data_IF_531771099192
#
_entry.id   IF_531771099192
#
_cell.length_a   1.000
_cell.length_b   1.000
_cell.length_c   1.000
_cell.angle_alpha   90.00
_cell.angle_beta   90.00
_cell.angle_gamma   90.00
#
_symmetry.space_group_name_H-M   'P 1'
#
loop_
_entity.id
_entity.type
_entity.pdbx_description
1 polymer ?
#
# COMPACT_ATOMS: atom_id res chain seq x y z
N UNK A 1 -30.82 -1.09 2.38
CA UNK A 1 -30.46 -0.26 2.90
C UNK A 1 -28.43 -1.02 2.63
N UNK A 2 -27.52 0.33 1.66
CA UNK A 2 -26.62 -0.85 1.20
C UNK A 2 -25.83 -0.73 2.12
N UNK A 3 -25.42 -1.59 2.69
CA UNK A 3 -23.65 -2.23 3.17
C UNK A 3 -22.88 -1.31 2.48
N UNK A 4 -22.11 -0.58 2.85
CA UNK A 4 -21.07 0.01 2.39
C UNK A 4 -19.79 -0.82 2.85
N UNK A 5 -19.25 -1.69 2.51
CA UNK A 5 -18.23 -2.63 2.50
C UNK A 5 -16.74 -2.00 2.54
N UNK A 6 -16.63 -0.90 2.81
CA UNK A 6 -15.13 -0.21 2.83
C UNK A 6 -14.93 -1.05 3.80
N UNK A 7 -13.40 -1.52 2.96
CA UNK A 7 -12.83 -2.42 4.04
C UNK A 7 -11.72 -1.31 5.38
N UNK A 8 -11.06 -2.13 5.95
CA UNK A 8 -10.83 -1.07 7.46
C UNK A 8 -10.28 0.08 6.96
N UNK A 9 -10.20 1.05 7.17
CA UNK A 9 -9.74 2.61 7.17
C UNK A 9 -8.67 2.36 8.19
N UNK A 10 -7.06 2.03 7.84
CA UNK A 10 -5.96 2.32 8.08
C UNK A 10 -5.78 3.65 8.65
N UNK A 11 -5.68 3.75 10.12
CA UNK A 11 -5.12 4.70 10.88
C UNK A 11 -4.08 5.43 9.86
N UNK A 12 -4.49 6.99 9.83
CA UNK A 12 -3.60 7.75 9.27
C UNK A 12 -2.16 8.00 9.97
N UNK A 13 -1.64 7.55 10.99
CA UNK A 13 -0.59 7.41 11.22
C UNK A 13 -0.38 5.92 11.95
N UNK A 14 0.54 4.94 11.87
CA UNK A 14 0.71 3.84 13.29
C UNK A 14 1.91 3.70 13.22
N UNK A 15 2.50 4.08 14.56
CA UNK A 15 3.70 4.20 15.01
C UNK A 15 4.91 5.29 14.63
N UNK A 16 3.87 6.26 14.04
CA UNK A 16 4.86 7.39 13.68
C UNK A 16 5.38 7.13 11.97
N UNK A 17 4.63 6.08 10.83
CA UNK A 17 4.52 6.09 10.16
C UNK A 17 3.02 6.47 9.35
N UNK A 18 3.14 7.52 8.24
CA UNK A 18 1.62 8.21 7.66
C UNK A 18 1.32 7.33 6.98
N UNK A 19 0.11 6.68 6.36
CA UNK A 19 -0.63 5.86 6.00
C UNK A 19 -1.82 6.89 4.66
N UNK A 20 -1.38 6.53 3.64
CA UNK A 20 -2.88 7.26 2.36
C UNK A 20 -3.81 6.86 3.19
N UNK A 21 -4.76 7.57 2.73
CA UNK A 21 -6.40 6.66 3.38
C UNK A 21 -6.73 6.58 1.72
N UNK A 22 -7.56 5.48 1.94
CA UNK A 22 -8.33 4.40 0.89
C UNK A 22 -7.77 2.83 0.99
N UNK A 23 -8.69 2.36 0.66
CA UNK A 23 -7.96 1.06 0.14
C UNK A 23 -7.38 0.82 -1.02
N UNK A 24 -6.34 -0.24 -1.27
CA UNK A 24 -5.75 -0.82 -2.58
C UNK A 24 -6.49 -1.92 -3.00
N UNK A 25 -6.71 -1.88 -3.87
CA UNK A 25 -7.79 -3.02 -4.66
C UNK A 25 -6.93 -4.56 -4.80
N UNK A 26 -6.07 -3.85 -5.80
CA UNK A 26 -4.62 -4.35 -6.53
C UNK A 26 -3.17 -3.97 -6.35
N UNK A 27 -1.91 -5.20 -6.69
CA UNK A 27 -0.58 -4.12 -6.72
C UNK A 27 -0.68 -4.83 -8.38
N UNK A 28 0.68 -3.79 -9.06
CA UNK A 28 0.99 -4.46 -10.24
C UNK A 28 -0.20 -3.85 -11.82
N UNK A 29 0.66 -3.07 -12.74
CA UNK A 29 -0.22 -3.30 -14.15
C UNK A 29 -0.12 -4.32 -15.03
N UNK A 30 0.17 -5.74 -14.50
CA UNK A 30 -0.03 -6.49 -15.01
C UNK A 30 0.03 -8.31 -14.89
N UNK A 31 0.47 -8.00 -13.73
CA UNK A 31 0.14 -9.16 -12.80
C UNK A 31 -1.25 -9.15 -12.03
N UNK A 32 -1.15 -8.14 -11.53
CA UNK A 32 -2.87 -7.77 -10.98
C UNK A 32 -2.82 -8.35 -9.90
N UNK A 33 -1.62 -8.33 -8.47
CA UNK A 33 -1.82 -9.14 -7.45
C UNK A 33 -2.88 -8.62 -6.44
N UNK A 34 -3.68 -9.18 -6.53
CA UNK A 34 -4.67 -9.12 -5.13
C UNK A 34 -4.53 -8.66 -4.10
N UNK A 35 -4.51 -7.50 -3.13
CA UNK A 35 -4.55 -7.60 -1.87
C UNK A 35 -5.35 -7.07 -0.94
N UNK A 36 -6.40 -7.68 -0.90
CA UNK A 36 -7.90 -7.17 -0.42
C UNK A 36 -7.76 -8.71 0.83
N UNK A 37 -8.49 -7.82 2.19
CA UNK A 37 -8.92 -6.43 2.35
C UNK A 37 -7.84 -5.49 2.57
N UNK A 38 -7.16 -4.77 1.56
CA UNK A 38 -6.49 -3.12 1.59
C UNK A 38 -5.18 -3.02 2.37
N UNK A 39 -4.20 -4.08 1.49
CA UNK A 39 -3.04 -3.36 2.04
C UNK A 39 -2.90 -2.03 2.30
N UNK A 40 -2.13 -1.20 2.74
CA UNK A 40 -1.92 0.16 3.11
C UNK A 40 -0.64 0.77 2.45
N UNK A 41 -1.01 1.98 2.09
CA UNK A 41 0.01 2.57 1.30
C UNK A 41 0.58 3.63 1.96
N UNK A 42 2.50 3.09 2.93
CA UNK A 42 2.97 4.31 3.49
C UNK A 42 2.84 5.94 2.76
N UNK A 43 2.74 7.04 3.38
CA UNK A 43 2.86 8.35 2.71
C UNK A 43 4.22 8.50 2.38
N UNK A 44 4.57 9.55 1.37
CA UNK A 44 5.84 9.53 1.23
C UNK A 44 5.72 9.91 -0.82
N UNK A 45 7.02 10.35 -0.93
CA UNK A 45 7.29 10.73 -2.44
C UNK A 45 7.60 9.65 -3.27
N UNK A 46 6.26 8.15 -3.60
CA UNK A 46 6.82 7.11 -4.14
C UNK A 46 6.93 7.77 -5.54
N UNK A 47 7.54 7.06 -6.87
CA UNK A 47 7.62 6.90 -8.25
C UNK A 47 6.32 6.71 -9.04
N UNK A 48 5.51 5.96 -8.18
CA UNK A 48 4.15 5.66 -8.73
C UNK A 48 3.17 5.16 -7.61
N UNK A 49 2.65 6.44 -7.38
CA UNK A 49 2.14 6.48 -5.72
C UNK A 49 0.79 5.43 -5.83
N UNK A 50 0.01 5.22 -6.94
CA UNK A 50 -1.11 4.59 -6.99
C UNK A 50 -0.33 3.38 -7.15
N UNK A 51 -0.63 1.69 -6.70
CA UNK A 51 0.05 0.24 -6.43
C UNK A 51 -0.57 -0.27 -7.80
N UNK A 52 -1.85 0.16 -7.82
CA UNK A 52 -2.85 0.09 -8.64
C UNK A 52 -1.81 0.12 -10.43
N UNK A 53 -1.06 1.28 -10.66
CA UNK A 53 -0.62 1.92 -11.72
C UNK A 53 1.39 1.14 -11.69
N UNK A 54 1.43 0.69 -10.79
CA UNK A 54 2.53 0.58 -10.03
C UNK A 54 3.24 -0.95 -11.26
N UNK A 55 4.39 -0.70 -11.56
CA UNK A 55 4.94 -1.50 -13.10
C UNK A 55 6.32 -1.89 -12.07
N UNK A 56 6.49 -1.36 -10.83
CA UNK A 56 8.31 -2.16 -10.32
C UNK A 56 7.67 -3.43 -9.88
N UNK A 57 8.19 -4.30 -10.53
CA UNK A 57 7.97 -5.82 -10.49
C UNK A 57 9.52 -6.36 -9.14
N UNK A 58 9.05 -6.16 -8.26
CA UNK A 58 9.63 -6.83 -6.92
C UNK A 58 10.43 -6.32 -5.83
N UNK A 59 10.72 -4.76 -6.31
CA UNK A 59 11.89 -4.10 -5.73
C UNK A 59 11.11 -3.45 -3.92
N UNK A 60 11.56 -4.27 -3.14
CA UNK A 60 11.21 -4.11 -1.95
C UNK A 60 12.46 -3.46 -0.87
N UNK A 61 11.93 -2.45 -0.17
CA UNK A 61 12.83 -1.94 1.01
C UNK A 61 12.22 -1.93 2.72
N UNK A 62 13.05 -1.91 3.42
CA UNK A 62 12.82 -2.12 5.11
C UNK A 62 13.18 -0.83 5.23
N UNK A 63 11.97 -0.10 5.80
CA UNK A 63 11.44 0.91 6.73
C UNK A 63 11.90 1.05 8.40
N UNK A 64 11.70 2.09 8.95
CA UNK A 64 11.76 1.68 10.57
C UNK A 64 12.42 0.38 11.04
N UNK A 65 13.99 0.69 10.47
CA UNK A 65 14.82 -0.14 11.32
C UNK A 65 14.29 -1.72 11.05
N UNK A 66 13.97 -2.49 9.56
CA UNK A 66 13.43 -3.63 8.77
C UNK A 66 12.40 -4.26 10.21
N UNK A 67 11.24 -3.09 10.59
CA UNK A 67 10.06 -3.05 10.63
C UNK A 67 8.77 -3.44 9.57
N UNK A 68 8.96 -2.51 8.52
CA UNK A 68 7.86 -2.22 7.51
C UNK A 68 8.66 -3.00 6.52
N UNK A 69 8.23 -4.08 5.67
CA UNK A 69 8.79 -3.96 4.41
C UNK A 69 7.40 -3.18 3.26
N UNK A 70 8.26 -2.18 2.64
CA UNK A 70 7.54 -1.39 1.60
C UNK A 70 7.77 -2.08 0.18
N UNK A 71 6.86 -1.67 -1.42
CA UNK A 71 7.22 -1.72 -2.33
C UNK A 71 7.94 0.05 -2.65
N UNK A 72 9.08 -0.50 -3.25
CA UNK A 72 9.93 1.08 -3.52
C UNK A 72 9.06 1.77 -4.91
N UNK A 73 8.33 1.77 -5.70
CA UNK A 73 7.63 1.86 -6.64
C UNK A 73 6.57 2.93 -6.21
N UNK A 74 5.46 1.95 -5.17
CA UNK A 74 4.42 2.92 -4.89
C UNK A 74 4.20 3.07 -3.45
N UNK A 75 4.92 2.08 -2.51
CA UNK A 75 5.05 2.28 -0.91
C UNK A 75 4.07 1.08 -0.32
N UNK A 76 3.48 0.60 -1.05
CA UNK A 76 2.34 -0.35 -0.26
C UNK A 76 3.28 -0.83 0.44
N UNK A 77 2.52 -1.01 1.57
CA UNK A 77 3.07 -2.40 2.63
C UNK A 77 2.93 -3.85 2.64
N UNK A 78 4.55 -4.14 1.96
CA UNK A 78 4.09 -5.71 1.46
C UNK A 78 4.82 -6.69 2.77
N UNK A 79 4.68 -6.17 3.94
CA UNK A 79 4.56 -6.93 5.21
C UNK A 79 3.35 -7.83 4.90
#
# INVERSE_FOLDING_TARGET
MLVNHAGPYVPAIIDGISYRPGPVAYHGTDDHESVWPGRAVVAGDWPRPRPEECSSTYATQWLRNGQILVCTGCGLDCS
#
